data_IF_844285425220
#
_entry.id   IF_844285425220
#
_cell.length_a   1.000
_cell.length_b   1.000
_cell.length_c   1.000
_cell.angle_alpha   90.00
_cell.angle_beta   90.00
_cell.angle_gamma   90.00
#
_symmetry.space_group_name_H-M   'P 1'
#
loop_
_entity.id
_entity.type
_entity.pdbx_description
1 polymer ?
#
# COMPACT_ATOMS: atom_id res chain seq x y z
N UNK A 1 -39.47 -6.47 -5.16
CA UNK A 1 -38.03 -7.13 -5.77
C UNK A 1 -37.62 -5.73 -5.36
N UNK A 2 -36.52 -6.31 -4.94
CA UNK A 2 -36.43 -5.40 -3.36
C UNK A 2 -34.48 -4.60 -3.70
N UNK A 3 -35.42 -2.79 -3.49
CA UNK A 3 -34.31 -2.05 -3.52
C UNK A 3 -32.99 -2.22 -3.03
N UNK A 4 -32.95 -2.91 -1.92
CA UNK A 4 -31.48 -3.59 -1.42
C UNK A 4 -31.03 -4.39 -2.04
N UNK A 5 -31.39 -4.81 -3.88
CA UNK A 5 -30.56 -5.93 -4.57
C UNK A 5 -29.96 -4.71 -5.83
N UNK A 6 -30.61 -3.16 -5.66
CA UNK A 6 -30.34 -2.20 -6.76
C UNK A 6 -29.29 -1.48 -6.12
N UNK A 7 -29.00 -1.18 -5.04
CA UNK A 7 -27.73 -0.61 -4.42
C UNK A 7 -26.59 -1.25 -4.37
N UNK A 8 -26.56 -2.77 -4.04
CA UNK A 8 -25.46 -3.67 -4.26
C UNK A 8 -25.14 -3.69 -5.42
N UNK A 9 -26.22 -3.72 -6.46
CA UNK A 9 -25.69 -3.89 -8.13
C UNK A 9 -24.79 -2.53 -8.12
N UNK A 10 -25.08 -1.41 -7.86
CA UNK A 10 -24.89 -0.43 -8.15
C UNK A 10 -23.54 0.06 -7.77
N UNK A 11 -23.19 0.06 -6.51
CA UNK A 11 -22.21 -0.47 -5.76
C UNK A 11 -20.76 -1.12 -6.31
N UNK A 12 -21.03 -2.48 -7.00
CA UNK A 12 -20.17 -3.65 -7.19
C UNK A 12 -20.23 -3.13 -9.11
N UNK A 13 -20.97 -2.62 -9.79
CA UNK A 13 -21.06 -1.42 -10.84
C UNK A 13 -19.28 -0.18 -10.71
N UNK A 14 -20.04 0.52 -9.71
CA UNK A 14 -18.68 1.57 -9.28
C UNK A 14 -17.43 0.84 -9.09
N UNK A 15 -17.35 -0.08 -8.10
CA UNK A 15 -15.95 -0.60 -7.84
C UNK A 15 -15.29 -0.99 -8.91
N UNK A 16 -16.25 -1.80 -10.02
CA UNK A 16 -15.59 -2.73 -11.36
C UNK A 16 -15.11 -1.38 -12.28
N UNK A 17 -15.97 -0.22 -12.19
CA UNK A 17 -15.52 0.72 -13.17
C UNK A 17 -13.86 1.70 -12.64
N UNK A 18 -14.16 2.10 -11.33
CA UNK A 18 -12.96 2.47 -10.97
C UNK A 18 -11.46 1.70 -10.79
N UNK A 19 -11.82 0.30 -10.26
CA UNK A 19 -10.95 -0.57 -10.27
C UNK A 19 -10.38 -0.65 -12.54
N UNK A 20 -11.21 -0.99 -13.08
CA UNK A 20 -10.66 -0.95 -14.76
C UNK A 20 -9.97 0.63 -15.01
N UNK A 21 -10.12 1.77 -14.31
CA UNK A 21 -10.09 3.32 -14.28
C UNK A 21 -8.05 3.33 -14.22
N UNK A 22 -8.35 2.36 -12.77
CA UNK A 22 -6.73 2.84 -11.99
C UNK A 22 -5.55 2.33 -12.98
N UNK A 23 -5.63 0.80 -13.28
CA UNK A 23 -4.71 0.86 -14.17
C UNK A 23 -4.27 1.48 -15.56
N UNK A 24 -5.03 1.68 -15.94
CA UNK A 24 -3.93 2.27 -17.47
C UNK A 24 -3.96 3.78 -17.31
N UNK A 25 -4.47 4.40 -15.82
CA UNK A 25 -4.15 5.74 -15.60
C UNK A 25 -2.46 5.06 -14.64
N UNK A 26 -2.01 4.18 -14.32
CA UNK A 26 -0.79 4.00 -13.97
C UNK A 26 0.23 3.37 -14.72
N UNK A 27 0.06 2.74 -16.18
CA UNK A 27 0.70 2.83 -17.19
C UNK A 27 0.91 4.43 -17.63
N UNK A 28 0.13 4.94 -18.06
CA UNK A 28 0.30 6.27 -18.22
C UNK A 28 1.02 6.84 -17.16
N UNK A 29 0.71 7.30 -16.45
CA UNK A 29 1.32 7.86 -15.22
C UNK A 29 2.82 7.38 -14.63
N UNK A 30 3.54 6.59 -15.23
CA UNK A 30 4.74 5.94 -14.62
C UNK A 30 5.69 6.54 -14.90
N UNK A 31 6.03 6.62 -16.26
CA UNK A 31 7.13 7.17 -17.08
C UNK A 31 7.16 8.39 -16.35
N UNK A 32 5.98 9.56 -16.09
CA UNK A 32 6.55 10.77 -15.54
C UNK A 32 6.81 10.77 -14.10
N UNK A 33 6.13 10.03 -13.38
CA UNK A 33 6.78 9.74 -12.33
C UNK A 33 8.41 8.99 -11.82
N UNK A 34 9.18 8.43 -12.87
CA UNK A 34 10.33 8.07 -12.73
C UNK A 34 11.00 8.71 -13.25
N UNK A 35 10.69 10.20 -14.24
CA UNK A 35 11.23 11.39 -14.41
C UNK A 35 11.48 11.97 -13.34
N UNK A 36 10.54 12.29 -12.63
CA UNK A 36 10.28 13.54 -11.61
C UNK A 36 11.48 12.51 -10.36
N UNK A 37 10.87 11.21 -9.92
CA UNK A 37 11.66 10.96 -9.15
C UNK A 37 13.56 10.40 -9.24
N UNK A 38 14.20 10.64 -10.39
CA UNK A 38 15.17 10.32 -11.36
C UNK A 38 15.60 12.03 -11.07
N UNK A 39 14.95 12.94 -11.54
CA UNK A 39 15.57 14.49 -11.03
C UNK A 39 15.88 14.88 -9.98
N UNK A 40 14.77 14.31 -8.74
CA UNK A 40 14.51 14.44 -7.63
C UNK A 40 15.68 13.62 -6.43
N UNK A 41 16.29 12.77 -6.80
CA UNK A 41 16.99 11.36 -6.41
C UNK A 41 18.14 12.18 -5.18
N UNK A 42 18.72 13.16 -5.81
CA UNK A 42 19.87 13.82 -5.19
C UNK A 42 19.10 14.62 -3.96
N UNK A 43 18.07 15.10 -3.99
CA UNK A 43 17.39 16.18 -3.04
C UNK A 43 16.84 15.34 -1.87
N UNK A 44 16.05 13.97 -2.46
CA UNK A 44 15.66 12.98 -1.63
C UNK A 44 16.89 12.44 -0.34
N UNK A 45 17.83 11.71 -1.39
CA UNK A 45 19.02 11.49 -0.40
C UNK A 45 19.23 11.96 1.21
N UNK A 46 18.75 12.93 1.13
CA UNK A 46 19.21 13.82 2.19
C UNK A 46 17.95 13.87 3.70
N UNK A 47 16.71 13.53 2.90
CA UNK A 47 15.52 13.62 3.68
C UNK A 47 15.34 12.27 4.44
N UNK A 48 14.80 11.92 5.78
CA UNK A 48 14.35 11.32 6.23
C UNK A 48 13.81 10.25 6.04
N UNK A 49 12.73 10.37 4.66
CA UNK A 49 12.17 10.01 4.31
C UNK A 49 12.65 9.05 2.60
N UNK A 50 13.42 9.38 2.66
CA UNK A 50 14.39 8.57 1.75
C UNK A 50 13.69 7.49 1.33
N UNK A 51 14.31 6.85 2.79
CA UNK A 51 14.29 4.69 2.30
C UNK A 51 12.96 4.37 2.23
N UNK A 52 11.67 4.97 2.82
CA UNK A 52 10.51 4.87 2.29
C UNK A 52 10.26 5.15 0.93
N UNK A 53 10.71 6.36 0.33
CA UNK A 53 10.04 6.48 -1.27
C UNK A 53 11.42 5.72 -2.17
N UNK A 54 12.05 5.06 -1.49
CA UNK A 54 13.31 4.15 -2.29
C UNK A 54 12.71 2.90 -1.76
N UNK A 55 11.97 2.62 -1.12
CA UNK A 55 10.92 1.52 -0.72
C UNK A 55 10.02 1.04 -1.75
N UNK A 56 9.04 2.21 -1.83
CA UNK A 56 8.00 2.59 -2.88
C UNK A 56 8.30 2.62 -4.42
N UNK A 57 9.27 3.47 -4.55
CA UNK A 57 9.47 3.05 -5.29
C UNK A 57 10.16 1.46 -6.56
N UNK A 58 10.51 0.90 -5.14
CA UNK A 58 11.45 -0.44 -6.11
C UNK A 58 9.71 -1.49 -6.06
N UNK A 59 8.83 -0.90 -5.22
CA UNK A 59 7.15 -1.81 -5.29
C UNK A 59 6.70 -1.58 -6.49
N UNK A 60 6.55 -0.33 -6.80
CA UNK A 60 6.02 0.48 -8.04
C UNK A 60 6.61 0.00 -9.44
N UNK A 61 7.85 -0.09 -9.44
CA UNK A 61 8.82 -0.95 -10.31
C UNK A 61 8.76 -2.20 -10.51
N UNK A 62 8.25 -3.47 -9.70
CA UNK A 62 8.03 -4.34 -9.85
C UNK A 62 6.47 -4.74 -10.36
N UNK A 63 5.47 -3.55 -9.48
CA UNK A 63 4.33 -3.46 -9.91
C UNK A 63 4.20 -3.39 -11.25
N UNK A 64 4.63 -2.45 -11.63
CA UNK A 64 4.67 -2.26 -13.40
C UNK A 64 5.09 -3.04 -14.27
N UNK A 65 6.06 -3.74 -13.54
CA UNK A 65 6.94 -4.73 -14.23
C UNK A 65 5.99 -5.90 -14.48
N UNK A 66 5.48 -6.64 -13.94
CA UNK A 66 4.29 -7.17 -13.54
C UNK A 66 3.33 -6.85 -14.38
N UNK A 67 2.87 -5.60 -14.76
CA UNK A 67 1.67 -5.65 -15.17
C UNK A 67 2.46 -5.58 -16.74
N UNK A 68 3.50 -5.15 -17.40
CA UNK A 68 3.96 -5.12 -18.67
C UNK A 68 4.42 -6.41 -19.32
N UNK A 69 4.62 -7.29 -18.21
CA UNK A 69 5.36 -8.94 -18.98
C UNK A 69 4.09 -9.51 -19.30
N UNK A 70 2.89 -9.37 -19.01
CA UNK A 70 1.46 -10.34 -20.39
C UNK A 70 1.43 -9.63 -21.04
N UNK A 71 1.60 -8.09 -21.21
CA UNK A 71 1.49 -7.43 -22.16
C UNK A 71 2.21 -8.04 -23.42
N UNK A 72 3.51 -7.87 -23.02
CA UNK A 72 4.64 -8.14 -23.98
C UNK A 72 4.58 -9.63 -24.46
N UNK A 73 4.47 -10.28 -23.18
CA UNK A 73 3.83 -11.88 -23.95
C UNK A 73 2.98 -12.51 -24.60
N UNK A 74 2.04 -11.66 -24.79
CA UNK A 74 0.49 -12.00 -25.67
C UNK A 74 0.83 -11.35 -26.84
N UNK A 75 1.75 -9.85 -27.13
CA UNK A 75 1.89 -9.06 -28.16
C UNK A 75 2.85 -10.49 -29.08
N UNK A 76 3.70 -10.79 -28.08
CA UNK A 76 5.31 -12.32 -28.62
C UNK A 76 4.49 -13.45 -29.66
N UNK A 77 2.88 -14.01 -28.70
CA UNK A 77 2.49 -14.88 -28.66
C UNK A 77 1.45 -15.29 -29.82
N UNK A 78 1.07 -13.82 -30.42
CA UNK A 78 -0.26 -13.69 -31.66
C UNK A 78 0.20 -14.90 -32.40
N UNK A 79 1.59 -15.38 -32.53
CA UNK A 79 1.05 -16.46 -33.61
C UNK A 79 1.20 -17.60 -33.43
N UNK A 80 0.69 -17.81 -31.97
CA UNK A 80 0.63 -18.95 -31.15
C UNK A 80 -1.02 -19.23 -31.01
N UNK A 81 -2.08 -20.23 -30.83
CA UNK A 81 -3.09 -20.87 -30.38
C UNK A 81 -3.58 -19.97 -29.64
N UNK A 82 -4.54 -19.36 -29.66
CA UNK A 82 -5.51 -18.20 -29.16
C UNK A 82 -5.78 -18.85 -27.51
N UNK A 83 -5.94 -20.55 -27.38
CA UNK A 83 -6.04 -21.18 -26.12
C UNK A 83 -4.64 -20.80 -25.26
N UNK A 84 -3.64 -20.97 -25.85
CA UNK A 84 -2.10 -20.55 -24.99
C UNK A 84 -2.58 -19.08 -24.58
N UNK A 85 -2.20 -18.00 -25.17
CA UNK A 85 -2.80 -16.97 -25.15
C UNK A 85 -3.43 -16.23 -23.46
N UNK A 86 -4.76 -16.92 -23.48
CA UNK A 86 -5.80 -16.68 -22.94
C UNK A 86 -5.30 -17.26 -21.68
N UNK A 87 -4.45 -18.43 -21.65
CA UNK A 87 -4.20 -19.29 -20.16
C UNK A 87 -3.27 -18.40 -19.88
N UNK A 88 -2.44 -18.00 -20.74
CA UNK A 88 -1.10 -17.12 -20.34
C UNK A 88 -1.71 -15.54 -19.90
N UNK A 89 -2.44 -15.14 -19.85
CA UNK A 89 -3.19 -13.89 -19.84
C UNK A 89 -3.67 -14.14 -18.11
N UNK A 90 -4.14 -15.32 -18.32
CA UNK A 90 -5.54 -15.76 -16.97
C UNK A 90 -4.18 -15.80 -15.92
N UNK A 91 -3.20 -16.51 -15.85
CA UNK A 91 -1.83 -17.24 -14.98
C UNK A 91 -1.07 -15.94 -14.35
N UNK A 92 -0.96 -15.24 -15.45
CA UNK A 92 -0.57 -13.57 -14.87
C UNK A 92 -1.10 -12.65 -14.21
N UNK A 93 -2.64 -12.60 -14.80
CA UNK A 93 -3.19 -11.94 -14.01
C UNK A 93 -3.69 -12.14 -12.44
N UNK A 94 -3.57 -13.69 -12.13
CA UNK A 94 -4.00 -14.56 -10.99
C UNK A 94 -2.91 -14.16 -10.53
N UNK A 95 -1.84 -14.38 -10.43
CA UNK A 95 -0.57 -14.10 -10.06
C UNK A 95 -0.35 -12.59 -9.73
N UNK A 96 -0.67 -11.83 -10.79
CA UNK A 96 -0.15 -10.71 -10.29
C UNK A 96 -1.52 -9.86 -9.29
N UNK A 97 -2.42 -10.45 -9.71
CA UNK A 97 -3.61 -9.68 -8.67
C UNK A 97 -3.31 -10.05 -7.37
N UNK A 98 -2.61 -11.23 -6.88
CA UNK A 98 -2.21 -11.89 -5.75
C UNK A 98 -1.25 -11.17 -5.01
N UNK A 99 -0.15 -10.52 -5.84
CA UNK A 99 1.39 -9.98 -5.33
C UNK A 99 0.75 -8.84 -5.19
N UNK A 100 -0.37 -8.16 -5.91
CA UNK A 100 -0.54 -6.58 -5.66
C UNK A 100 -0.87 -6.86 -4.41
N UNK A 101 -2.27 -7.58 -3.96
CA UNK A 101 -3.52 -7.35 -3.32
C UNK A 101 -2.27 -7.57 -2.08
N UNK A 102 -1.76 -8.64 -2.14
CA UNK A 102 -0.02 -8.82 -0.67
C UNK A 102 0.48 -7.64 -0.61
N UNK A 103 1.01 -7.15 -1.47
CA UNK A 103 2.15 -5.65 -1.43
C UNK A 103 0.94 -4.21 -1.35
N UNK A 104 -0.31 -4.02 -1.51
CA UNK A 104 -1.10 -3.29 -0.99
C UNK A 104 -1.08 -3.20 0.50
N UNK A 105 -1.72 -4.26 0.71
CA UNK A 105 -2.06 -4.76 2.55
C UNK A 105 -0.95 -4.22 3.35
N UNK A 106 0.22 -4.48 3.21
CA UNK A 106 1.38 -4.48 3.80
C UNK A 106 2.02 -2.80 3.40
N UNK A 107 2.12 -2.38 2.30
CA UNK A 107 2.39 -0.92 2.12
C UNK A 107 1.36 -0.68 2.73
N UNK A 108 0.49 -0.74 3.09
CA UNK A 108 -0.63 0.50 3.49
C UNK A 108 -0.22 0.21 5.34
N UNK A 109 0.03 -0.81 5.31
CA UNK A 109 0.08 -0.59 7.43
C UNK A 109 2.01 0.02 7.50
N UNK A 110 2.79 0.00 6.40
CA UNK A 110 3.94 0.90 6.15
C UNK A 110 3.99 1.95 6.36
N UNK A 111 2.86 2.92 5.79
CA UNK A 111 2.15 3.71 5.84
C UNK A 111 1.62 4.25 7.06
N UNK A 112 0.97 3.75 7.96
CA UNK A 112 0.36 3.71 9.09
C UNK A 112 1.33 3.95 9.93
N UNK A 113 2.07 2.80 10.41
CA UNK A 113 4.01 3.09 11.13
C UNK A 113 4.17 4.58 10.79
N UNK A 114 4.40 5.23 9.24
CA UNK A 114 5.06 6.24 8.79
C UNK A 114 4.25 7.25 9.85
N UNK A 115 2.77 7.49 9.66
CA UNK A 115 2.34 8.36 10.13
C UNK A 115 2.34 8.72 11.77
N UNK A 116 2.47 7.65 12.23
CA UNK A 116 2.16 7.39 14.04
C UNK A 116 4.25 7.63 14.10
N UNK A 117 5.45 7.41 13.60
CA UNK A 117 6.26 8.20 13.56
C UNK A 117 6.46 9.91 13.62
N UNK A 118 5.63 10.19 12.30
CA UNK A 118 5.57 11.33 11.69
C UNK A 118 5.00 12.37 12.55
N UNK A 119 3.42 12.12 13.60
CA UNK A 119 3.05 12.33 14.53
C UNK A 119 4.37 12.77 15.88
N UNK A 120 4.97 11.49 16.03
CA UNK A 120 5.80 11.34 17.25
C UNK A 120 6.45 12.30 17.06
N UNK A 121 7.51 12.67 16.11
CA UNK A 121 9.03 13.39 16.01
C UNK A 121 8.09 14.74 15.63
N UNK A 122 7.38 15.00 15.18
CA UNK A 122 6.41 16.51 15.17
C UNK A 122 6.43 17.28 16.17
N UNK A 123 5.57 16.36 17.40
CA UNK A 123 4.73 16.81 19.04
C UNK A 123 5.72 16.51 19.43
N UNK A 124 6.72 15.25 19.87
CA UNK A 124 7.84 15.06 20.53
C UNK A 124 9.02 14.93 19.94
N UNK A 125 9.73 15.93 19.68
CA UNK A 125 11.08 15.85 19.29
C UNK A 125 12.18 14.79 20.32
N UNK A 126 12.11 14.80 21.81
CA UNK A 126 13.04 14.00 22.25
C UNK A 126 12.45 12.43 21.79
N UNK A 127 11.47 12.06 20.50
CA UNK A 127 11.36 10.50 20.48
C UNK A 127 12.39 10.23 19.13
N UNK A 128 12.69 11.58 18.77
CA UNK A 128 14.00 10.91 17.37
C UNK A 128 15.05 10.16 17.63
N UNK A 129 15.72 10.02 19.30
CA UNK A 129 16.58 8.85 19.42
C UNK A 129 15.74 7.40 19.23
N UNK A 130 14.75 7.48 19.34
CA UNK A 130 13.90 6.15 19.17
C UNK A 130 13.29 5.57 18.00
N UNK A 131 12.73 6.92 17.62
CA UNK A 131 11.46 7.07 16.22
C UNK A 131 12.99 7.34 14.78
N UNK A 132 14.12 7.61 15.35
CA UNK A 132 14.98 7.64 14.36
C UNK A 132 15.32 5.78 13.32
N UNK A 133 14.72 6.01 12.07
CA UNK A 133 14.55 4.71 11.29
C UNK A 133 16.53 4.89 10.22
N UNK A 134 16.87 4.03 11.29
CA UNK A 134 18.00 4.27 10.47
C UNK A 134 17.95 2.80 9.62
N UNK A 135 19.13 2.99 8.39
CA UNK A 135 18.83 2.18 7.51
C UNK A 135 18.69 0.45 7.78
N UNK A 136 19.22 0.33 8.64
CA UNK A 136 18.97 -1.28 9.36
C UNK A 136 17.71 -1.77 9.69
N UNK A 137 17.42 -0.66 10.91
CA UNK A 137 16.10 -0.73 11.38
C UNK A 137 14.90 -0.93 10.73
N UNK A 138 14.95 0.30 9.41
CA UNK A 138 14.00 0.20 8.51
C UNK A 138 13.97 -1.00 7.75
N UNK A 139 14.73 -1.87 7.39
CA UNK A 139 14.99 -3.26 6.68
C UNK A 139 14.31 -3.63 7.36
N UNK A 140 14.85 -4.11 8.35
CA UNK A 140 14.51 -5.31 9.49
C UNK A 140 12.48 -5.10 9.69
N UNK A 141 12.21 -3.73 9.70
CA UNK A 141 10.98 -3.28 9.83
C UNK A 141 9.97 -3.92 8.59
N UNK A 142 10.75 -3.10 7.80
CA UNK A 142 9.71 -4.07 6.57
C UNK A 142 9.99 -6.06 6.27
N UNK A 143 11.02 -6.27 6.45
CA UNK A 143 10.94 -7.75 6.53
C UNK A 143 9.71 -8.61 7.58
N UNK A 144 10.19 -7.67 8.83
CA UNK A 144 8.76 -7.86 9.75
C UNK A 144 7.75 -8.09 9.16
N UNK A 145 6.90 -6.39 8.69
CA UNK A 145 5.67 -6.55 8.50
C UNK A 145 5.74 -7.36 7.26
N UNK A 146 6.31 -7.52 6.06
CA UNK A 146 6.19 -8.57 5.19
C UNK A 146 6.08 -9.83 5.91
N UNK A 147 7.11 -10.57 6.37
CA UNK A 147 7.41 -11.79 6.46
C UNK A 147 6.54 -12.42 7.96
N UNK A 148 6.34 -11.83 8.59
CA UNK A 148 5.57 -12.30 10.22
C UNK A 148 4.13 -12.42 10.39
N UNK A 149 3.55 -11.47 9.75
CA UNK A 149 2.28 -12.17 9.08
C UNK A 149 1.95 -13.54 8.00
N UNK A 150 2.86 -13.54 6.96
CA UNK A 150 2.78 -14.49 6.51
C UNK A 150 3.26 -15.66 6.67
N UNK A 151 4.53 -16.37 7.80
CA UNK A 151 4.55 -16.77 8.19
C UNK A 151 3.64 -17.72 9.07
N UNK A 152 2.76 -16.47 9.95
CA UNK A 152 1.53 -16.88 10.66
C UNK A 152 0.49 -17.36 9.85
N UNK A 153 0.50 -16.73 8.69
CA UNK A 153 -0.72 -17.16 7.47
C UNK A 153 -0.51 -18.90 7.30
N UNK A 154 0.65 -19.49 6.79
CA UNK A 154 1.18 -20.63 6.37
C UNK A 154 1.01 -21.47 7.53
N UNK A 155 1.73 -21.57 8.82
CA UNK A 155 1.03 -21.93 9.71
C UNK A 155 -0.23 -22.33 9.88
N UNK A 156 -1.18 -21.11 10.01
CA UNK A 156 -2.86 -21.87 9.69
C UNK A 156 -3.27 -22.79 9.22
N UNK A 157 -3.01 -22.53 8.24
CA UNK A 157 -3.34 -23.21 6.71
C UNK A 157 -2.43 -24.38 7.29
N UNK A 158 -1.08 -24.65 7.54
CA UNK A 158 -0.85 -26.10 7.63
C UNK A 158 -1.46 -27.16 8.93
N UNK A 159 -1.63 -26.41 9.89
CA UNK A 159 -2.64 -26.59 10.71
C UNK A 159 -4.23 -27.17 10.43
N UNK A 160 -4.85 -26.62 9.73
CA UNK A 160 -6.19 -26.80 8.98
C UNK A 160 -5.89 -27.75 8.33
N UNK A 161 -4.84 -28.21 7.72
CA UNK A 161 -5.10 -29.13 6.87
C UNK A 161 -4.60 -30.73 7.64
N UNK A 162 -4.21 -30.68 9.07
CA UNK A 162 -3.72 -31.40 9.91
C UNK A 162 -4.99 -32.52 10.53
N UNK A 163 -4.62 -33.90 10.68
CA UNK A 163 -6.48 -34.81 11.10
C UNK A 163 -6.44 -34.25 12.32
N UNK A 164 -7.67 -34.05 12.59
CA UNK A 164 -8.54 -33.61 13.79
C UNK A 164 -8.18 -31.91 14.03
N UNK A 165 -8.07 -31.43 13.00
CA UNK A 165 -8.01 -29.67 13.05
C UNK A 165 -9.57 -29.05 13.20
N UNK A 166 -10.37 -30.42 12.52
CA UNK A 166 -11.58 -29.83 12.68
C UNK A 166 -12.04 -29.43 14.30
N UNK A 167 -11.90 -29.97 15.05
CA UNK A 167 -11.91 -29.72 16.38
C UNK A 167 -11.77 -28.25 16.50
N UNK A 168 -10.70 -27.95 15.92
CA UNK A 168 -10.51 -26.09 16.31
C UNK A 168 -10.93 -25.44 15.33
N UNK A 169 -11.58 -25.62 14.22
CA UNK A 169 -11.79 -24.94 13.02
C UNK A 169 -12.28 -23.43 13.16
N UNK A 170 -13.64 -23.01 14.40
CA UNK A 170 -13.77 -22.22 14.63
C UNK A 170 -12.88 -21.04 14.84
N UNK A 171 -11.91 -21.53 16.31
CA UNK A 171 -10.42 -21.16 16.56
C UNK A 171 -9.73 -20.53 16.04
N UNK A 172 -9.27 -21.11 15.04
CA UNK A 172 -8.48 -21.10 13.88
C UNK A 172 -9.30 -19.95 12.70
N UNK A 173 -10.50 -20.04 12.74
CA UNK A 173 -11.41 -19.16 11.34
C UNK A 173 -11.51 -17.83 12.31
N UNK A 174 -11.77 -17.70 13.58
CA UNK A 174 -11.37 -16.62 14.23
C UNK A 174 -9.93 -15.40 14.36
N UNK A 175 -8.83 -17.06 14.41
CA UNK A 175 -7.41 -16.09 14.41
C UNK A 175 -6.97 -15.83 12.97
N UNK A 176 -7.41 -16.29 11.85
CA UNK A 176 -7.10 -15.91 10.89
C UNK A 176 -8.16 -14.71 10.31
N UNK A 177 -9.27 -14.67 10.15
CA UNK A 177 -9.99 -13.04 10.28
C UNK A 177 -9.72 -12.24 11.09
N UNK A 178 -9.63 -12.32 11.90
CA UNK A 178 -8.57 -11.67 12.93
C UNK A 178 -7.43 -10.86 12.75
N UNK A 179 -6.57 -11.77 12.07
CA UNK A 179 -5.63 -11.50 11.47
C UNK A 179 -5.47 -10.59 10.18
N UNK A 180 -6.77 -11.14 9.67
CA UNK A 180 -6.65 -10.11 8.21
C UNK A 180 -7.23 -8.88 8.50
N UNK A 181 -8.23 -8.72 9.45
CA UNK A 181 -8.99 -7.59 9.75
C UNK A 181 -7.91 -6.26 10.33
N UNK A 182 -7.15 -7.13 11.13
CA UNK A 182 -6.18 -5.66 12.14
C UNK A 182 -5.47 -5.20 11.35
N UNK A 183 -4.94 -5.50 9.73
CA UNK A 183 -4.20 -4.82 9.05
C UNK A 183 -4.96 -3.33 8.67
N UNK A 184 -6.39 -3.52 8.47
CA UNK A 184 -7.57 -3.00 8.09
C UNK A 184 -7.78 -1.77 9.01
N UNK A 185 -8.35 -2.26 10.32
CA UNK A 185 -8.56 -1.29 11.52
C UNK A 185 -7.35 -0.71 11.78
N UNK A 186 -6.01 -1.22 11.93
CA UNK A 186 -4.52 -0.56 12.05
C UNK A 186 -4.34 0.94 10.96
N UNK A 187 -4.96 0.40 9.90
CA UNK A 187 -4.55 1.50 8.36
C UNK A 187 -5.87 2.53 8.90
N UNK A 188 -6.76 2.06 9.36
CA UNK A 188 -7.99 3.25 9.35
C UNK A 188 -7.25 4.05 10.63
N UNK A 189 -7.09 3.70 11.79
CA UNK A 189 -6.82 3.89 13.33
C UNK A 189 -5.31 4.57 12.94
N UNK A 190 -4.20 4.45 12.24
CA UNK A 190 -3.68 4.85 11.58
C UNK A 190 -3.48 6.30 10.80
N UNK A 191 -4.83 6.36 10.30
CA UNK A 191 -4.94 7.79 9.24
C UNK A 191 -5.40 9.26 9.90
N UNK A 192 -6.02 8.82 11.56
CA UNK A 192 -6.39 9.62 12.17
C UNK A 192 -5.10 10.83 12.63
N UNK A 193 -4.24 10.11 12.66
CA UNK A 193 -2.40 11.04 13.22
C UNK A 193 -2.24 11.95 11.91
N UNK A 194 -2.61 11.19 11.04
CA UNK A 194 -2.57 12.80 9.62
C UNK A 194 -3.13 13.44 10.07
N UNK A 195 -4.43 14.09 10.94
CA UNK A 195 -5.10 14.98 10.86
C UNK A 195 -4.98 16.07 12.01
N UNK A 196 -4.11 15.62 13.21
CA UNK A 196 -3.56 16.87 13.92
C UNK A 196 -2.26 17.24 13.13
N UNK A 197 -1.38 16.39 12.20
CA UNK A 197 -0.45 16.86 11.59
C UNK A 197 -0.65 17.86 10.65
N UNK A 198 -1.94 17.74 10.13
CA UNK A 198 -2.56 18.53 8.76
C UNK A 198 -2.66 19.85 9.53
N UNK A 199 -3.34 19.78 10.41
CA UNK A 199 -3.82 21.07 11.22
C UNK A 199 -2.71 21.74 11.87
N UNK A 200 -1.53 21.29 12.45
CA UNK A 200 -0.46 21.85 12.83
C UNK A 200 0.15 22.93 12.05
N UNK A 201 0.65 21.87 10.57
CA UNK A 201 1.22 22.51 9.28
C UNK A 201 0.11 23.99 8.57
N UNK A 202 -0.93 23.72 9.22
CA UNK A 202 -1.88 25.05 8.76
C UNK A 202 -1.17 26.10 9.55
N UNK A 203 -1.33 26.01 10.51
CA UNK A 203 -1.10 26.46 11.96
C UNK A 203 0.42 27.39 11.51
N UNK A 204 1.19 26.58 11.36
CA UNK A 204 2.45 27.18 11.06
C UNK A 204 2.99 27.89 9.51
N UNK A 205 2.24 27.49 8.63
CA UNK A 205 1.77 28.19 7.03
C UNK A 205 1.88 29.71 7.06
N UNK A 206 1.69 30.40 8.34
CA UNK A 206 1.56 31.71 7.97
C UNK A 206 3.17 32.34 8.37
N UNK A 207 4.39 31.56 8.93
CA UNK A 207 4.92 31.73 9.71
C UNK A 207 6.46 31.97 8.19
N UNK A 208 6.96 33.06 7.63
CA UNK A 208 7.74 33.19 6.76
C UNK A 208 9.11 32.05 7.26
N UNK A 209 9.47 31.50 8.24
CA UNK A 209 10.10 30.60 8.38
C UNK A 209 9.79 29.38 7.45
N UNK A 210 8.63 29.23 8.09
CA UNK A 210 7.66 27.94 7.00
C UNK A 210 7.60 28.13 5.76
N UNK A 211 7.36 28.95 5.49
CA UNK A 211 7.41 29.06 3.95
C UNK A 211 8.53 28.91 3.44
N UNK A 212 10.30 29.30 3.55
CA UNK A 212 11.09 29.40 3.16
C UNK A 212 11.63 27.78 3.62
N UNK A 213 11.53 27.16 4.35
CA UNK A 213 11.50 25.73 4.17
C UNK A 213 11.00 24.34 3.98
N UNK A 214 11.45 24.53 2.44
CA UNK A 214 11.07 23.30 1.71
C UNK A 214 10.74 22.10 1.95
N UNK A 215 11.18 21.14 3.16
CA UNK A 215 11.47 20.22 3.47
C UNK A 215 9.66 19.50 4.17
N UNK A 216 9.20 20.60 4.83
CA UNK A 216 7.81 20.72 5.66
C UNK A 216 6.83 20.71 4.60
N UNK A 217 7.06 21.28 2.78
CA UNK A 217 5.66 21.26 2.56
C UNK A 217 5.48 19.87 1.53
N UNK A 218 6.68 19.10 1.50
CA UNK A 218 7.26 18.07 0.93
C UNK A 218 6.16 16.92 1.56
N UNK A 219 6.44 17.03 3.12
CA UNK A 219 5.99 16.07 3.83
C UNK A 219 4.37 16.46 3.79
N UNK A 220 4.04 17.75 3.84
CA UNK A 220 2.50 17.92 3.80
C UNK A 220 1.82 17.29 2.59
N UNK A 221 2.59 17.83 1.43
CA UNK A 221 1.56 16.98 0.13
C UNK A 221 1.64 15.28 0.15
N UNK A 222 2.97 15.39 0.78
CA UNK A 222 2.83 13.37 1.24
C UNK A 222 1.94 12.96 2.03
N UNK A 223 1.55 13.63 3.28
CA UNK A 223 0.41 13.58 3.75
C UNK A 223 -0.82 13.10 3.76
N UNK A 224 -0.98 14.49 2.64
CA UNK A 224 -2.12 14.74 1.75
C UNK A 224 -2.98 13.62 0.62
N UNK A 225 -1.54 13.04 0.16
CA UNK A 225 -1.73 11.91 -1.10
C UNK A 225 -2.47 10.57 -0.16
N UNK A 226 -1.66 10.14 0.99
CA UNK A 226 -1.69 9.09 1.76
C UNK A 226 -2.88 9.46 2.80
N UNK A 227 -3.82 10.60 3.32
CA UNK A 227 -4.74 10.63 3.96
C UNK A 227 -5.55 10.91 2.87
N UNK A 228 -5.92 10.93 1.39
CA UNK A 228 -6.88 11.01 0.56
C UNK A 228 -6.87 8.91 -0.10
N UNK A 229 -5.34 8.90 -0.21
CA UNK A 229 -5.59 7.31 -0.90
C UNK A 229 -6.55 6.28 0.55
N UNK A 230 -6.23 6.98 1.56
CA UNK A 230 -6.76 5.91 3.17
C UNK A 230 -8.25 6.50 2.77
N UNK A 231 -8.60 7.42 2.65
CA UNK A 231 -10.63 8.29 2.72
C UNK A 231 -10.98 6.91 0.79
N UNK A 232 -9.87 7.00 0.36
CA UNK A 232 -10.74 6.80 -1.00
C UNK A 232 -10.31 4.89 -0.54
N UNK A 233 -9.84 4.41 -0.17
CA UNK A 233 -9.44 2.80 0.15
C UNK A 233 -10.65 2.42 0.93
N UNK A 234 -10.89 3.23 2.20
CA UNK A 234 -11.65 3.35 3.33
C UNK A 234 -13.20 3.54 2.76
N UNK A 235 -13.61 4.30 1.61
CA UNK A 235 -14.56 4.26 0.88
C UNK A 235 -14.97 2.87 -0.28
N UNK A 236 -14.12 2.17 -0.04
CA UNK A 236 -14.38 0.91 -0.97
C UNK A 236 -14.74 -0.29 0.05
N UNK A 237 -15.39 0.17 1.61
CA UNK A 237 -15.96 -1.30 1.98
C UNK A 237 -17.27 -1.04 2.15
#
# INVERSE_FOLDING_TARGET
MNETNITTSSEGQLLTIVGHSTFPLTIIIFPFYLNVYRKNLAREKTTALFQITQHFHKILKAFCFFLYLPIITSVLAIPVRIEFLVSSILWFGVVGSFVCSYICKYGECLLGILAIQRFFLYFFPSTEKYLGLSKNGFSGLIRFIYIFPSTISVILVILRFQPGANQYGEFLWVIGTGLFSYSYIFSIASSFFYIPILISIRKLSHLSSAQLNKPQRYVLWQLVVLGVEKVVSGCYL
#
